data_IF_167435384865
#
_entry.id   IF_167435384865
#
_cell.length_a   1.000
_cell.length_b   1.000
_cell.length_c   1.000
_cell.angle_alpha   90.00
_cell.angle_beta   90.00
_cell.angle_gamma   90.00
#
_symmetry.space_group_name_H-M   'P 1'
#
loop_
_entity.id
_entity.type
_entity.pdbx_description
1 polymer ?
#
# COMPACT_ATOMS: atom_id res chain seq x y z
N UNK A 1 -51.30 -2.04 -51.67
CA UNK A 1 -50.63 -0.89 -52.40
C UNK A 1 -49.91 -0.17 -51.09
N UNK A 2 -48.61 0.29 -51.73
CA UNK A 2 -47.14 0.96 -50.80
C UNK A 2 -47.86 1.95 -50.19
N UNK A 3 -47.93 2.69 -49.20
CA UNK A 3 -47.44 4.00 -48.18
C UNK A 3 -46.30 3.86 -47.38
N UNK A 4 -45.37 5.02 -47.58
CA UNK A 4 -44.11 5.28 -47.22
C UNK A 4 -44.77 6.03 -45.64
N UNK A 5 -44.25 5.83 -44.24
CA UNK A 5 -44.18 6.56 -43.53
C UNK A 5 -42.98 7.02 -42.86
N UNK A 6 -42.68 7.94 -43.13
CA UNK A 6 -41.62 9.17 -43.39
C UNK A 6 -41.12 9.23 -41.23
N UNK A 7 -39.81 9.36 -40.59
CA UNK A 7 -39.06 9.49 -39.40
C UNK A 7 -39.31 11.07 -39.31
N UNK A 8 -39.67 10.84 -38.03
CA UNK A 8 -39.60 12.47 -37.22
C UNK A 8 -38.62 12.25 -36.25
N UNK A 9 -37.35 12.88 -36.60
CA UNK A 9 -36.19 13.09 -35.54
C UNK A 9 -36.66 14.41 -34.53
N UNK A 10 -36.40 13.69 -33.57
CA UNK A 10 -37.11 14.48 -32.52
C UNK A 10 -35.71 14.62 -31.37
N UNK A 11 -35.06 16.14 -32.11
CA UNK A 11 -33.72 16.74 -31.32
C UNK A 11 -34.15 17.23 -29.77
N UNK A 12 -33.55 16.56 -29.25
CA UNK A 12 -33.69 16.54 -27.27
C UNK A 12 -32.58 18.25 -27.32
N UNK A 13 -32.68 19.36 -26.88
CA UNK A 13 -31.75 20.02 -26.66
C UNK A 13 -31.28 19.85 -25.43
N UNK A 14 -29.63 20.06 -25.43
CA UNK A 14 -29.28 19.82 -23.98
C UNK A 14 -29.67 21.41 -22.90
N UNK A 15 -29.99 20.88 -21.94
CA UNK A 15 -30.40 21.63 -21.10
C UNK A 15 -29.40 21.52 -19.60
N UNK A 16 -28.09 22.43 -19.59
CA UNK A 16 -26.98 22.65 -19.01
C UNK A 16 -27.39 22.97 -17.09
N UNK A 17 -27.90 22.19 -16.39
CA UNK A 17 -27.61 22.77 -14.95
C UNK A 17 -26.38 22.92 -14.09
N UNK A 18 -26.37 23.88 -14.61
CA UNK A 18 -25.19 24.53 -13.17
C UNK A 18 -25.90 24.19 -11.47
N UNK A 19 -24.57 23.36 -11.45
CA UNK A 19 -25.13 22.97 -9.52
C UNK A 19 -23.59 24.15 -9.45
N UNK A 20 -24.27 25.18 -8.45
CA UNK A 20 -23.50 26.32 -8.02
C UNK A 20 -23.02 25.33 -6.57
N UNK A 21 -21.68 25.14 -6.27
CA UNK A 21 -20.95 24.37 -5.52
C UNK A 21 -20.77 25.25 -3.92
N UNK A 22 -21.61 25.54 -2.93
CA UNK A 22 -21.69 26.50 -1.60
C UNK A 22 -20.80 26.24 -1.34
N UNK A 23 -19.50 26.51 -0.29
CA UNK A 23 -18.44 26.02 0.33
C UNK A 23 -19.07 27.03 1.86
N UNK A 24 -20.04 26.64 2.66
CA UNK A 24 -19.79 27.16 4.25
C UNK A 24 -18.63 26.95 5.07
N UNK A 25 -18.01 27.93 5.15
CA UNK A 25 -16.44 28.25 5.57
C UNK A 25 -16.84 28.38 7.21
N UNK A 26 -16.71 27.56 8.19
CA UNK A 26 -16.78 27.36 9.53
C UNK A 26 -15.81 27.96 10.29
N UNK A 27 -15.70 29.01 11.24
CA UNK A 27 -15.61 30.22 11.77
C UNK A 27 -14.64 30.00 13.08
N UNK A 28 -13.98 30.11 13.53
CA UNK A 28 -12.34 30.58 14.47
C UNK A 28 -13.26 30.50 15.94
N UNK A 29 -12.79 29.55 16.65
CA UNK A 29 -12.72 29.56 18.13
C UNK A 29 -11.43 29.62 18.86
N UNK A 30 -10.52 30.64 19.14
CA UNK A 30 -10.29 30.85 20.34
C UNK A 30 -8.87 30.56 21.31
N UNK A 31 -8.50 30.55 21.56
CA UNK A 31 -6.60 30.34 22.32
C UNK A 31 -7.40 31.25 23.58
N UNK A 32 -6.81 30.89 24.92
CA UNK A 32 -6.24 31.41 26.33
C UNK A 32 -5.18 30.52 26.58
N UNK A 33 -4.71 30.56 27.44
CA UNK A 33 -3.31 30.24 27.95
C UNK A 33 -3.28 31.15 29.34
N UNK A 34 -2.78 30.52 30.81
CA UNK A 34 -2.14 31.19 32.00
C UNK A 34 -2.14 30.25 32.82
N UNK A 35 -1.22 29.47 33.70
CA UNK A 35 -0.84 29.07 34.71
C UNK A 35 -0.30 30.06 35.73
N UNK A 36 0.50 30.31 36.93
CA UNK A 36 0.34 29.03 38.40
C UNK A 36 0.22 29.50 39.91
N UNK A 37 -0.16 28.49 40.75
CA UNK A 37 0.60 28.45 42.07
C UNK A 37 0.02 28.86 43.61
N UNK A 38 -0.01 27.75 44.09
CA UNK A 38 0.08 27.35 45.71
C UNK A 38 -0.99 27.76 46.97
N UNK A 39 -1.13 26.75 47.34
CA UNK A 39 -1.51 26.19 49.39
C UNK A 39 -2.16 26.59 50.22
N UNK A 40 -2.75 25.12 50.56
CA UNK A 40 -2.62 24.81 52.23
C UNK A 40 -3.92 24.42 52.16
N UNK A 41 -3.94 22.87 53.37
CA UNK A 41 -5.03 22.33 53.45
C UNK A 41 -5.35 22.43 55.59
N UNK A 42 -5.97 21.47 55.79
CA UNK A 42 -6.71 20.49 55.57
C UNK A 42 -7.88 20.18 56.06
N UNK A 43 -9.22 19.26 55.69
CA UNK A 43 -9.40 18.10 56.66
C UNK A 43 -10.60 17.19 55.90
N UNK A 44 -10.76 15.68 56.39
CA UNK A 44 -11.56 15.19 56.40
C UNK A 44 -12.39 14.42 55.26
N UNK A 45 -11.51 13.20 54.57
CA UNK A 45 -12.99 12.00 54.56
C UNK A 45 -13.78 11.72 53.35
N UNK A 46 -13.40 11.03 52.19
CA UNK A 46 -13.83 9.76 51.92
C UNK A 46 -12.99 9.40 50.46
N UNK A 47 -13.16 8.19 50.49
CA UNK A 47 -13.09 7.54 49.17
C UNK A 47 -13.14 7.85 47.86
N UNK A 48 -12.23 7.64 47.29
CA UNK A 48 -12.17 6.71 45.98
C UNK A 48 -10.78 6.46 45.61
N UNK A 49 -10.43 4.91 45.60
CA UNK A 49 -8.72 4.30 45.31
C UNK A 49 -8.98 5.17 43.42
N UNK A 50 -8.02 6.39 43.26
CA UNK A 50 -7.18 6.55 42.13
C UNK A 50 -6.44 5.65 41.58
N UNK A 51 -6.38 4.81 41.43
CA UNK A 51 -5.80 4.21 40.41
C UNK A 51 -6.07 3.81 39.11
N UNK A 52 -5.13 5.17 38.84
CA UNK A 52 -4.71 5.51 37.69
C UNK A 52 -3.53 5.71 37.07
N UNK A 53 -3.12 4.36 37.43
CA UNK A 53 -2.05 4.17 36.72
C UNK A 53 -2.61 4.22 34.98
N UNK A 54 -1.94 4.81 34.13
CA UNK A 54 -2.08 4.97 33.06
C UNK A 54 -1.04 4.10 32.73
N UNK A 55 -1.88 2.57 32.22
CA UNK A 55 -1.05 1.78 31.45
C UNK A 55 -1.23 2.19 30.09
N UNK A 56 -0.07 2.61 29.91
CA UNK A 56 0.29 3.04 28.09
C UNK A 56 0.62 1.19 27.97
N UNK A 57 -0.27 1.20 26.60
CA UNK A 57 -0.11 -0.23 26.39
C UNK A 57 0.96 -0.53 25.94
N UNK A 58 1.92 -1.54 26.38
CA UNK A 58 3.06 -1.57 25.47
C UNK A 58 3.34 -2.13 24.48
N UNK A 59 2.10 -2.22 23.67
CA UNK A 59 2.05 -2.78 22.21
C UNK A 59 2.54 -1.54 21.45
N UNK A 60 2.69 -0.43 21.92
CA UNK A 60 2.71 0.86 21.03
C UNK A 60 3.93 1.27 20.47
N UNK A 61 4.20 -0.17 19.40
CA UNK A 61 5.82 -0.25 18.89
C UNK A 61 5.95 -1.40 18.13
N UNK A 62 5.59 -2.77 18.93
CA UNK A 62 5.50 -4.44 18.48
C UNK A 62 4.73 -4.14 17.21
N UNK A 63 5.24 -4.91 16.02
CA UNK A 63 4.61 -5.48 14.77
C UNK A 63 3.27 -6.51 15.36
N UNK A 64 2.26 -5.85 14.84
CA UNK A 64 1.13 -7.60 15.63
C UNK A 64 1.71 -8.36 14.76
N UNK A 65 2.14 -9.59 14.49
CA UNK A 65 1.87 -11.00 14.07
C UNK A 65 0.41 -11.46 13.55
N UNK A 66 -0.34 -11.16 12.24
CA UNK A 66 -1.03 -11.26 12.12
C UNK A 66 -1.12 -12.73 10.84
N UNK A 67 0.16 -13.42 10.98
CA UNK A 67 0.01 -14.63 10.82
C UNK A 67 -1.02 -16.19 11.26
N UNK A 68 -1.77 -16.65 10.13
CA UNK A 68 -2.55 -17.77 10.52
C UNK A 68 -4.39 -17.30 10.56
N UNK A 69 -4.11 -15.27 10.32
CA UNK A 69 -5.30 -14.91 10.10
C UNK A 69 -6.18 -15.09 8.97
N UNK A 70 -7.52 -15.77 9.21
CA UNK A 70 -7.80 -15.62 7.58
C UNK A 70 -7.74 -14.86 6.17
N UNK A 71 -7.30 -14.64 5.49
CA UNK A 71 -6.75 -14.54 4.15
C UNK A 71 -5.27 -13.98 4.08
N UNK A 72 -4.78 -13.99 5.50
CA UNK A 72 -3.24 -13.75 5.32
C UNK A 72 -2.09 -14.64 4.98
N UNK A 73 -1.30 -13.90 3.80
CA UNK A 73 -0.71 -15.67 2.92
C UNK A 73 1.10 -15.46 3.88
N UNK A 74 1.27 -13.96 4.35
CA UNK A 74 2.20 -13.83 5.04
C UNK A 74 2.53 -14.62 6.77
N UNK A 75 3.98 -14.97 6.66
CA UNK A 75 4.36 -15.62 7.81
C UNK A 75 5.66 -14.92 8.64
N UNK A 76 5.21 -13.93 7.94
CA UNK A 76 6.64 -12.70 8.47
C UNK A 76 6.61 -11.44 8.44
N UNK A 77 6.36 -10.99 10.00
CA UNK A 77 5.51 -10.15 10.83
C UNK A 77 7.02 -9.09 11.29
N UNK A 78 7.93 -9.27 10.99
CA UNK A 78 9.75 -8.78 11.92
C UNK A 78 9.52 -7.13 11.25
N UNK A 79 10.28 -6.12 12.54
CA UNK A 79 9.70 -4.89 11.95
C UNK A 79 10.52 -4.38 11.00
N UNK A 80 11.84 -5.62 10.41
CA UNK A 80 12.43 -4.77 9.62
C UNK A 80 11.97 -4.58 8.14
N UNK A 81 12.29 -3.72 7.43
CA UNK A 81 11.99 -3.62 5.87
C UNK A 81 12.51 -4.94 5.47
N UNK A 82 13.73 -5.17 5.09
CA UNK A 82 14.17 -6.54 4.35
C UNK A 82 13.32 -7.78 5.03
N UNK A 83 12.87 -7.74 5.83
CA UNK A 83 12.49 -9.31 6.86
C UNK A 83 13.99 -10.24 6.14
N UNK A 84 13.23 -11.64 6.61
CA UNK A 84 13.85 -12.77 6.25
C UNK A 84 14.05 -13.06 5.08
N UNK A 85 15.57 -13.12 4.12
CA UNK A 85 16.11 -13.62 3.22
C UNK A 85 17.37 -14.46 3.68
N UNK A 86 17.10 -15.88 4.12
CA UNK A 86 18.40 -16.60 4.62
C UNK A 86 19.28 -17.03 3.22
N UNK A 87 18.82 -17.23 2.29
CA UNK A 87 19.18 -17.44 0.88
C UNK A 87 20.12 -16.39 0.10
N UNK A 88 20.00 -14.91 0.46
CA UNK A 88 20.19 -13.97 0.30
C UNK A 88 20.07 -13.58 -1.45
N UNK A 89 18.94 -14.52 -1.87
CA UNK A 89 18.33 -14.08 -3.63
C UNK A 89 17.90 -12.97 -3.81
N UNK A 90 17.63 -11.90 -2.62
CA UNK A 90 16.80 -10.54 -2.91
C UNK A 90 15.26 -10.72 -2.70
N UNK A 91 14.90 -12.36 -2.20
CA UNK A 91 13.24 -12.30 -1.79
C UNK A 91 13.11 -12.93 -0.54
N UNK A 92 12.39 -12.10 0.09
CA UNK A 92 12.11 -12.77 1.94
C UNK A 92 11.60 -14.06 1.20
N UNK A 93 12.41 -14.45 2.57
CA UNK A 93 11.49 -16.27 2.39
C UNK A 93 10.29 -16.54 2.69
N UNK A 94 9.29 -16.12 3.23
CA UNK A 94 8.06 -16.13 3.34
C UNK A 94 7.15 -16.18 2.09
N UNK A 95 7.59 -15.23 1.22
CA UNK A 95 7.55 -14.92 -0.13
C UNK A 95 7.49 -15.72 -0.97
N UNK A 96 9.13 -16.43 -0.85
CA UNK A 96 9.41 -17.20 -1.26
C UNK A 96 8.60 -18.41 -1.62
N UNK A 97 8.49 -19.12 -0.30
CA UNK A 97 7.78 -19.88 0.12
C UNK A 97 6.25 -20.01 -0.56
N UNK A 98 5.17 -18.74 -0.67
CA UNK A 98 4.76 -19.10 -0.98
C UNK A 98 3.98 -18.87 -2.36
N UNK A 99 5.17 -17.85 -3.11
CA UNK A 99 5.64 -18.15 -4.54
C UNK A 99 5.49 -19.82 -5.42
N UNK A 100 6.41 -20.26 -4.55
CA UNK A 100 6.85 -22.18 -5.05
C UNK A 100 5.74 -22.93 -4.63
N UNK A 101 4.57 -22.58 -3.71
CA UNK A 101 3.37 -23.01 -3.59
C UNK A 101 2.31 -22.80 -4.24
N UNK A 102 1.99 -21.36 -4.79
CA UNK A 102 0.98 -21.09 -5.65
C UNK A 102 1.08 -21.48 -7.02
N UNK A 103 2.43 -21.23 -7.37
CA UNK A 103 2.77 -21.63 -9.02
C UNK A 103 3.17 -23.02 -9.26
N UNK A 104 2.39 -24.01 -9.26
CA UNK A 104 3.19 -24.59 -9.64
C UNK A 104 3.83 -24.91 -11.22
N UNK A 105 3.35 -24.04 -12.20
CA UNK A 105 3.67 -23.81 -13.61
C UNK A 105 5.40 -23.06 -13.39
N UNK A 106 6.57 -23.42 -14.11
CA UNK A 106 7.67 -23.24 -13.61
C UNK A 106 8.08 -21.93 -14.26
N UNK A 107 7.00 -21.79 -15.65
CA UNK A 107 7.29 -20.16 -15.98
C UNK A 107 6.38 -19.09 -15.01
N UNK A 108 5.24 -18.94 -14.44
CA UNK A 108 4.68 -18.95 -13.84
C UNK A 108 5.47 -18.41 -12.06
N UNK A 109 5.88 -19.89 -11.78
CA UNK A 109 6.70 -19.21 -10.77
C UNK A 109 7.77 -18.61 -11.07
N UNK A 110 8.48 -18.94 -12.37
CA UNK A 110 9.91 -17.90 -11.94
C UNK A 110 9.57 -16.33 -12.42
N UNK A 111 8.42 -15.88 -12.95
CA UNK A 111 7.84 -14.47 -13.75
C UNK A 111 7.44 -14.16 -12.03
N UNK A 112 6.67 -14.66 -11.42
CA UNK A 112 6.15 -14.50 -9.58
C UNK A 112 7.77 -13.65 -8.85
N UNK A 113 8.69 -14.99 -8.93
CA UNK A 113 10.03 -14.28 -8.68
C UNK A 113 10.66 -13.29 -9.01
N UNK A 114 10.79 -12.77 -9.93
CA UNK A 114 10.92 -12.06 -10.51
C UNK A 114 10.56 -10.32 -10.00
N UNK A 115 8.76 -10.96 -10.52
CA UNK A 115 8.04 -9.70 -9.02
C UNK A 115 8.51 -9.35 -8.21
N UNK A 116 8.71 -10.39 -7.35
CA UNK A 116 8.93 -10.56 -5.68
C UNK A 116 10.79 -9.64 -5.65
N UNK A 117 11.26 -10.16 -6.28
CA UNK A 117 12.47 -9.28 -6.12
C UNK A 117 13.02 -8.00 -6.90
N UNK A 118 11.87 -7.66 -7.67
CA UNK A 118 11.51 -6.28 -8.15
C UNK A 118 11.23 -5.35 -7.23
N UNK A 119 10.04 -5.57 -6.26
CA UNK A 119 9.42 -5.37 -5.32
C UNK A 119 10.28 -5.11 -3.94
N UNK A 120 11.27 -6.10 -3.77
CA UNK A 120 11.83 -6.28 -2.54
C UNK A 120 12.77 -5.19 -2.93
N UNK A 121 13.22 -4.85 -4.07
CA UNK A 121 14.91 -4.33 -5.00
C UNK A 121 14.36 -2.94 -4.48
N UNK A 122 13.04 -2.26 -5.08
CA UNK A 122 12.16 -1.16 -5.13
C UNK A 122 12.05 -0.42 -3.46
N UNK A 123 11.97 -1.35 -3.17
CA UNK A 123 11.43 -0.93 -1.06
C UNK A 123 12.88 -0.92 -0.20
N UNK A 124 13.85 -1.14 -1.18
CA UNK A 124 15.36 -1.60 0.06
C UNK A 124 15.96 -0.33 -0.64
N UNK A 125 16.16 -0.01 -2.13
CA UNK A 125 16.72 1.11 -2.89
C UNK A 125 16.65 2.21 -3.16
N UNK A 126 15.24 2.28 -3.46
CA UNK A 126 14.39 3.66 -4.23
C UNK A 126 14.00 4.90 -3.12
N UNK A 127 15.78 5.17 -2.04
CA UNK A 127 15.44 6.05 -1.15
C UNK A 127 16.01 7.32 -1.58
N UNK A 128 16.29 7.71 -3.07
CA UNK A 128 16.29 8.83 -3.89
C UNK A 128 15.42 8.61 -5.44
N UNK A 129 15.57 9.87 -5.78
CA UNK A 129 14.44 9.91 -6.87
C UNK A 129 14.98 9.26 -8.20
N UNK A 130 16.81 9.16 -8.21
CA UNK A 130 17.31 8.25 -9.22
C UNK A 130 17.01 7.05 -9.18
N UNK A 131 17.38 6.53 -7.58
CA UNK A 131 17.59 5.35 -7.67
C UNK A 131 15.79 4.65 -7.27
N UNK A 132 15.16 5.57 -7.15
CA UNK A 132 13.45 5.12 -7.78
C UNK A 132 13.08 5.04 -8.78
N UNK A 133 13.77 5.89 -9.52
CA UNK A 133 13.55 5.03 -10.95
C UNK A 133 13.90 4.08 -11.75
N UNK A 134 15.32 3.96 -11.53
CA UNK A 134 16.03 2.91 -11.71
C UNK A 134 15.03 1.34 -11.14
N UNK A 135 14.82 1.24 -10.16
CA UNK A 135 13.98 0.04 -9.50
C UNK A 135 12.58 0.34 -10.10
N UNK A 136 12.26 1.03 -10.98
CA UNK A 136 10.83 1.30 -11.20
C UNK A 136 10.38 0.69 -12.70
N UNK A 137 11.87 0.50 -13.30
CA UNK A 137 12.06 0.27 -14.58
C UNK A 137 12.00 -1.40 -14.54
N UNK A 138 13.01 -1.84 -13.19
CA UNK A 138 12.73 -3.19 -12.79
C UNK A 138 11.61 -3.93 -12.67
N UNK A 139 10.59 -3.31 -11.84
CA UNK A 139 8.98 -3.33 -11.67
C UNK A 139 8.88 -3.52 -12.48
N UNK A 140 8.54 -2.58 -13.48
CA UNK A 140 7.62 -2.61 -15.15
C UNK A 140 8.10 -3.47 -16.04
N UNK A 141 9.46 -4.27 -15.99
CA UNK A 141 10.13 -5.13 -16.84
C UNK A 141 9.11 -6.72 -16.22
N UNK A 142 9.43 -6.84 -14.77
CA UNK A 142 9.08 -7.71 -13.60
C UNK A 142 6.85 -7.60 -13.92
N UNK A 143 6.39 -6.61 -14.37
CA UNK A 143 5.08 -6.38 -14.11
C UNK A 143 4.74 -6.86 -15.87
N UNK A 144 5.58 -6.76 -16.94
CA UNK A 144 5.25 -7.25 -18.45
C UNK A 144 5.93 -9.24 -18.30
N UNK A 145 6.86 -9.41 -17.46
CA UNK A 145 7.22 -10.51 -17.09
C UNK A 145 5.72 -11.45 -16.53
N UNK A 146 5.07 -10.69 -15.94
CA UNK A 146 3.73 -11.35 -14.98
C UNK A 146 2.81 -11.70 -15.81
N UNK A 147 2.61 -10.61 -16.58
CA UNK A 147 1.54 -10.30 -17.40
C UNK A 147 1.51 -11.60 -19.09
N UNK A 148 2.77 -11.69 -19.16
CA UNK A 148 3.13 -12.47 -20.31
C UNK A 148 2.60 -14.00 -19.60
N UNK A 149 3.19 -14.58 -18.67
CA UNK A 149 3.16 -15.89 -18.28
C UNK A 149 1.70 -16.13 -17.11
N UNK A 150 1.16 -15.39 -16.81
CA UNK A 150 -0.19 -15.34 -16.08
C UNK A 150 -1.10 -15.31 -17.03
N UNK A 151 -0.83 -14.26 -17.98
CA UNK A 151 -2.47 -13.64 -18.68
C UNK A 151 -3.28 -12.83 -18.03
N UNK A 152 -4.55 -12.92 -18.00
CA UNK A 152 -5.66 -12.33 -17.08
C UNK A 152 -5.33 -12.34 -15.63
N UNK A 153 -5.03 -12.87 -15.35
CA UNK A 153 -5.09 -13.43 -13.35
C UNK A 153 -3.65 -12.47 -13.19
N UNK A 154 -2.84 -12.21 -13.47
CA UNK A 154 -1.39 -11.62 -13.55
C UNK A 154 -1.74 -10.37 -12.62
N UNK A 155 -2.89 -9.40 -12.71
CA UNK A 155 -2.37 -8.39 -11.67
C UNK A 155 -3.41 -8.85 -9.97
N UNK A 156 -3.90 -9.76 -9.94
CA UNK A 156 -4.67 -9.95 -8.22
C UNK A 156 -3.48 -11.09 -7.85
N UNK A 157 -2.14 -11.95 -9.02
CA UNK A 157 -1.56 -12.41 -8.86
C UNK A 157 -0.08 -11.38 -7.74
N UNK A 158 -0.15 -10.43 -8.60
CA UNK A 158 1.01 -9.77 -7.96
C UNK A 158 0.47 -8.63 -6.67
N UNK A 159 -1.04 -8.36 -6.98
CA UNK A 159 -1.14 -7.51 -5.68
C UNK A 159 -1.06 -8.97 -4.14
N UNK A 160 -1.30 -9.72 -4.47
CA UNK A 160 -1.42 -10.85 -3.39
C UNK A 160 0.33 -10.65 -2.72
N UNK A 161 1.35 -10.37 -3.81
CA UNK A 161 2.55 -10.63 -3.36
C UNK A 161 2.88 -9.37 -2.58
N UNK A 162 2.81 -8.19 -3.30
CA UNK A 162 2.48 -6.71 -2.90
C UNK A 162 2.01 -6.49 -1.34
N UNK A 163 0.80 -7.32 -1.50
CA UNK A 163 0.28 -7.40 -0.08
C UNK A 163 0.77 -8.00 1.44
N UNK A 164 1.68 -8.67 0.95
CA UNK A 164 2.78 -9.97 1.85
C UNK A 164 4.11 -8.53 1.78
N UNK A 165 4.52 -7.80 0.86
CA UNK A 165 5.69 -7.07 1.39
C UNK A 165 5.27 -5.89 2.16
N UNK A 166 3.75 -5.02 1.94
CA UNK A 166 3.23 -4.02 2.77
C UNK A 166 2.34 -4.65 4.56
N UNK A 167 2.52 -5.82 4.84
CA UNK A 167 2.13 -6.52 5.86
C UNK A 167 2.85 -5.67 7.08
N UNK A 168 3.38 -4.74 7.34
CA UNK A 168 4.00 -3.78 8.37
C UNK A 168 3.81 -2.52 7.91
N UNK A 169 4.10 -1.85 9.23
CA UNK A 169 4.01 -0.17 9.23
C UNK A 169 5.37 0.09 8.88
N UNK A 170 5.94 -0.47 9.19
CA UNK A 170 8.06 0.16 8.26
C UNK A 170 7.82 -0.34 7.23
N UNK A 171 7.42 -1.76 6.11
CA UNK A 171 7.40 -1.97 5.06
C UNK A 171 6.48 -0.85 4.24
N UNK A 172 5.21 -0.33 4.89
CA UNK A 172 4.31 0.47 4.40
C UNK A 172 4.93 1.61 4.60
N UNK A 173 5.62 2.08 5.08
CA UNK A 173 6.62 3.66 5.16
C UNK A 173 8.00 3.69 4.25
N UNK A 174 8.13 2.73 4.05
CA UNK A 174 9.23 2.56 2.89
C UNK A 174 8.82 2.64 1.86
N UNK A 175 7.77 1.51 1.38
CA UNK A 175 7.12 1.86 0.19
C UNK A 175 6.50 3.12 0.14
N UNK A 176 5.62 3.55 0.65
CA UNK A 176 5.50 5.17 0.47
C UNK A 176 6.59 6.16 0.27
N UNK A 177 7.92 5.86 0.76
CA UNK A 177 8.68 6.60 0.77
C UNK A 177 9.39 6.29 -0.94
N UNK A 178 9.31 5.11 -0.85
CA UNK A 178 9.82 5.25 -2.88
C UNK A 178 9.14 5.06 -3.42
N UNK A 179 7.48 5.40 -3.26
CA UNK A 179 6.98 6.01 -4.15
C UNK A 179 6.79 7.81 -4.29
N UNK A 180 6.92 8.35 -3.08
CA UNK A 180 7.88 9.50 -3.19
C UNK A 180 8.56 10.12 -4.02
N UNK A 181 9.74 9.46 -3.87
CA UNK A 181 10.92 9.44 -4.73
C UNK A 181 10.79 9.35 -6.04
N UNK A 182 10.02 8.39 -6.62
CA UNK A 182 9.38 8.57 -7.87
C UNK A 182 8.51 9.49 -8.27
N UNK A 183 7.76 10.02 -7.44
CA UNK A 183 6.43 11.08 -7.87
C UNK A 183 6.96 11.79 -8.98
N UNK A 184 6.13 12.44 -10.04
CA UNK A 184 6.60 13.34 -10.79
C UNK A 184 7.42 12.83 -11.69
N UNK A 185 8.41 11.61 -11.85
CA UNK A 185 9.14 10.95 -12.77
C UNK A 185 8.46 9.90 -13.88
N UNK A 186 8.93 9.87 -15.31
CA UNK A 186 8.27 9.12 -15.73
C UNK A 186 8.87 8.39 -16.44
N UNK A 187 8.24 7.18 -15.71
CA UNK A 187 8.77 5.43 -16.53
C UNK A 187 8.09 5.01 -17.13
N UNK A 188 9.08 4.44 -18.69
CA UNK A 188 8.20 3.70 -19.66
C UNK A 188 7.66 2.80 -19.35
N UNK A 189 6.66 1.97 -19.55
CA UNK A 189 6.29 0.70 -19.97
C UNK A 189 7.30 -0.36 -20.32
N UNK A 190 7.93 -1.03 -19.93
CA UNK A 190 8.76 -2.20 -20.23
C UNK A 190 8.30 -2.55 -22.04
N UNK A 191 9.26 -2.41 -23.02
CA UNK A 191 8.93 -2.56 -24.27
C UNK A 191 9.83 -3.86 -25.41
N UNK A 192 10.65 -4.19 -24.19
CA UNK A 192 11.52 -5.31 -24.86
C UNK A 192 10.54 -6.23 -25.27
N UNK A 193 11.27 -7.32 -26.08
CA UNK A 193 10.74 -8.95 -26.54
C UNK A 193 11.17 -9.83 -25.42
N UNK A 194 11.72 -9.69 -23.97
CA UNK A 194 12.41 -10.35 -23.41
C UNK A 194 12.03 -9.82 -21.76
N UNK A 195 10.55 -9.85 -21.75
CA UNK A 195 10.42 -9.37 -20.85
C UNK A 195 10.81 -10.09 -19.21
N UNK A 196 11.11 -11.80 -19.54
CA UNK A 196 11.34 -12.70 -18.39
C UNK A 196 12.70 -13.34 -18.29
N UNK A 197 13.65 -12.55 -18.72
CA UNK A 197 15.43 -12.74 -19.46
C UNK A 197 15.91 -12.40 -18.57
#
# INVERSE_FOLDING_TARGET
>A
MKAKIVAAVAVCSVAAAWWSFSSKSEGDAQKQVIEPTTSNAPTASNAVQANKSSVLNPQIGAVENQAGRPGVKSTDFDASIAGIDANKNGIRDDIEQYIEKTYPNPAQRAAMMQYAKAQQNFVLTATTPERAQLAAQELWRSFACARRQLGRPWLDATKDVLAMYLNTRERLNAQAKAQDNLAGQIVESYSGDKPCD
#
